data_IF_750085525255
#
_entry.id   IF_750085525255
#
_cell.length_a   1.000
_cell.length_b   1.000
_cell.length_c   1.000
_cell.angle_alpha   90.00
_cell.angle_beta   90.00
_cell.angle_gamma   90.00
#
_symmetry.space_group_name_H-M   'P 1'
#
loop_
_entity.id
_entity.type
_entity.pdbx_description
1 polymer ?
#
# COMPACT_ATOMS: atom_id res chain seq x y z
N UNK A 1 -1.80 2.05 22.31
CA UNK A 1 -0.89 1.00 21.61
C UNK A 1 -0.22 1.36 20.72
N UNK A 2 1.11 1.27 20.63
CA UNK A 2 2.07 1.54 19.39
C UNK A 2 2.63 0.19 18.47
N UNK A 3 1.59 0.04 17.86
CA UNK A 3 1.77 -1.38 17.30
C UNK A 3 2.89 -2.12 16.23
N UNK A 4 3.54 -1.24 15.61
CA UNK A 4 5.27 -1.52 15.26
C UNK A 4 5.95 -0.67 15.08
N UNK A 5 6.39 0.08 15.88
CA UNK A 5 7.55 1.21 15.96
C UNK A 5 8.77 0.71 15.11
N UNK A 6 9.46 -0.64 15.69
CA UNK A 6 10.59 -1.18 15.16
C UNK A 6 10.78 -1.47 14.05
N UNK A 7 9.31 -2.33 13.53
CA UNK A 7 9.31 -2.00 11.75
C UNK A 7 9.43 -1.20 10.92
N UNK A 8 8.45 -0.08 11.56
CA UNK A 8 9.34 1.34 10.58
C UNK A 8 10.28 1.63 10.39
N UNK A 9 11.27 1.28 11.24
CA UNK A 9 12.83 2.00 11.71
C UNK A 9 13.37 1.11 10.76
N UNK A 10 13.23 -0.10 10.91
CA UNK A 10 13.53 -1.31 10.18
C UNK A 10 13.53 -1.32 8.52
N UNK A 11 12.60 -0.55 8.06
CA UNK A 11 12.15 -0.82 6.78
C UNK A 11 12.82 0.54 6.21
N UNK A 12 12.81 1.50 7.01
CA UNK A 12 13.21 2.85 6.62
C UNK A 12 15.08 2.98 6.83
N UNK A 13 15.35 2.25 7.41
CA UNK A 13 17.41 2.03 7.46
C UNK A 13 17.63 1.30 6.80
N UNK A 14 17.33 0.34 5.85
CA UNK A 14 17.75 -0.95 5.53
C UNK A 14 16.96 -1.51 4.70
N UNK A 15 15.69 -0.68 3.86
CA UNK A 15 14.86 -1.31 3.06
C UNK A 15 13.97 -2.44 2.78
N UNK A 16 14.51 -3.50 3.65
CA UNK A 16 13.71 -4.93 3.87
C UNK A 16 12.97 -4.72 4.66
N UNK A 17 11.70 -4.95 4.21
CA UNK A 17 10.16 -5.55 4.58
C UNK A 17 10.26 -6.90 5.21
N UNK A 18 10.70 -7.50 6.80
CA UNK A 18 10.51 -8.27 7.08
C UNK A 18 9.47 -9.57 6.24
N UNK A 19 9.92 -10.75 6.66
CA UNK A 19 9.61 -11.76 5.40
C UNK A 19 7.51 -12.34 6.08
N UNK A 20 7.88 -12.26 7.56
CA UNK A 20 6.09 -12.41 8.03
C UNK A 20 5.34 -11.07 7.75
N UNK A 21 5.61 -10.15 7.77
CA UNK A 21 5.08 -9.07 7.19
C UNK A 21 4.51 -9.01 6.06
N UNK A 22 5.71 -9.33 4.55
CA UNK A 22 5.65 -9.56 3.47
C UNK A 22 4.68 -10.69 3.26
N UNK A 23 4.46 -11.63 3.95
CA UNK A 23 3.35 -12.97 3.70
C UNK A 23 1.72 -12.66 4.61
N UNK A 24 2.07 -11.83 5.80
CA UNK A 24 0.81 -11.04 6.28
C UNK A 24 0.14 -9.91 5.09
N UNK A 25 0.79 -9.33 4.61
CA UNK A 25 0.13 -8.09 3.91
C UNK A 25 -0.49 -9.15 2.30
N UNK A 26 0.42 -10.13 1.86
CA UNK A 26 -0.35 -10.90 0.66
C UNK A 26 -1.56 -11.94 1.07
N UNK A 27 -1.85 -12.44 2.36
CA UNK A 27 -2.82 -13.08 2.85
C UNK A 27 -3.64 -11.74 2.94
N UNK A 28 -3.68 -10.47 3.41
CA UNK A 28 -4.51 -9.69 3.85
C UNK A 28 -4.97 -8.83 1.91
N UNK A 29 -4.38 -8.78 1.11
CA UNK A 29 -4.20 -8.80 -0.11
C UNK A 29 -5.57 -9.68 -0.51
N UNK A 30 -5.09 -10.74 -0.74
CA UNK A 30 -6.10 -12.14 -0.99
C UNK A 30 -7.72 -11.90 -0.48
N UNK A 31 -6.95 -11.96 0.74
CA UNK A 31 -8.96 -12.09 1.55
C UNK A 31 -9.42 -10.61 1.30
N UNK A 32 -8.77 -9.22 0.90
CA UNK A 32 -9.61 -8.43 0.53
C UNK A 32 -10.12 -8.20 -1.15
N UNK A 33 -9.15 -8.91 -1.86
CA UNK A 33 -9.48 -9.64 -3.41
C UNK A 33 -10.81 -10.07 -3.28
N UNK A 34 -11.03 -11.02 -2.33
CA UNK A 34 -11.63 -12.17 -2.28
C UNK A 34 -13.42 -11.11 -1.69
N UNK A 35 -13.17 -10.08 -0.92
CA UNK A 35 -14.55 -9.47 -0.09
C UNK A 35 -14.71 -8.21 -1.30
N UNK A 36 -13.78 -7.60 -1.89
CA UNK A 36 -14.31 -7.00 -2.97
C UNK A 36 -14.31 -7.32 -4.48
N UNK A 37 -14.42 -8.41 -5.01
CA UNK A 37 -15.17 -9.54 -5.83
C UNK A 37 -16.37 -9.71 -5.63
N UNK A 38 -17.14 -9.79 -4.13
CA UNK A 38 -18.12 -9.88 -3.96
C UNK A 38 -19.52 -8.71 -4.05
N UNK A 39 -20.65 -8.74 -5.10
CA UNK A 39 -21.04 -7.67 -4.90
C UNK A 39 -22.24 -7.41 -3.49
N UNK A 40 -21.93 -6.43 -2.88
CA UNK A 40 -22.74 -6.35 -1.54
C UNK A 40 -24.63 -6.20 -1.57
N UNK A 41 -24.54 -5.59 -2.81
CA UNK A 41 -26.14 -5.50 -3.04
C UNK A 41 -26.99 -6.81 -3.53
N UNK A 42 -26.64 -8.16 -3.86
CA UNK A 42 -27.10 -8.97 -4.32
C UNK A 42 -26.45 -10.36 -3.98
N UNK A 43 -25.40 -10.10 -3.27
CA UNK A 43 -24.33 -11.40 -2.17
C UNK A 43 -23.87 -12.44 -3.67
N UNK A 44 -23.65 -11.95 -4.37
CA UNK A 44 -22.90 -13.22 -5.75
C UNK A 44 -21.32 -12.45 -5.87
N UNK A 45 -20.80 -13.53 -6.57
CA UNK A 45 -19.21 -12.60 -7.08
C UNK A 45 -19.94 -11.60 -8.07
N UNK A 46 -19.22 -10.45 -7.94
CA UNK A 46 -19.00 -9.95 -9.29
C UNK A 46 -18.22 -10.32 -10.67
N UNK A 47 -18.64 -9.62 -11.65
CA UNK A 47 -18.19 -9.91 -12.67
C UNK A 47 -16.76 -9.61 -13.31
N UNK A 48 -15.59 -10.23 -13.48
CA UNK A 48 -14.41 -10.14 -13.17
C UNK A 48 -14.00 -8.34 -13.97
N UNK A 49 -14.66 -8.12 -15.23
CA UNK A 49 -14.48 -6.59 -15.51
C UNK A 49 -15.16 -5.10 -14.28
N UNK A 50 -15.74 -5.77 -13.74
CA UNK A 50 -16.10 -4.67 -12.39
C UNK A 50 -14.75 -4.83 -11.24
N UNK A 51 -15.27 -6.16 -11.18
CA UNK A 51 -13.63 -6.06 -10.15
C UNK A 51 -12.28 -5.52 -10.36
N UNK A 52 -12.05 -5.13 -12.02
CA UNK A 52 -10.64 -4.52 -11.77
C UNK A 52 -11.09 -3.26 -11.89
N UNK A 53 -12.16 -2.77 -11.99
CA UNK A 53 -12.92 -1.17 -12.20
C UNK A 53 -12.21 -0.65 -10.41
N UNK A 54 -12.86 -1.48 -9.99
CA UNK A 54 -13.05 -1.29 -8.16
C UNK A 54 -11.53 -1.54 -7.53
N UNK A 55 -10.31 -2.37 -8.17
CA UNK A 55 -9.32 -2.12 -7.93
C UNK A 55 -8.64 -1.38 -8.77
N UNK A 56 -8.44 -0.09 -8.30
CA UNK A 56 -7.87 1.44 -9.04
C UNK A 56 -6.53 1.16 -9.42
N UNK A 57 -5.86 2.14 -10.09
CA UNK A 57 -4.58 1.72 -10.33
C UNK A 57 -3.77 1.91 -9.37
N UNK A 58 -2.99 0.91 -8.75
CA UNK A 58 -1.89 1.09 -7.99
C UNK A 58 -0.55 1.82 -9.06
N UNK A 59 -1.25 3.31 -7.85
CA UNK A 59 0.22 4.08 -8.01
C UNK A 59 1.35 3.31 -7.04
N UNK A 60 1.83 3.07 -7.90
CA UNK A 60 3.81 2.95 -7.01
C UNK A 60 3.96 3.77 -6.45
N UNK A 61 4.43 3.77 -4.68
CA UNK A 61 4.71 4.79 -3.97
C UNK A 61 5.91 5.52 -4.73
N UNK A 62 5.52 6.91 -5.28
CA UNK A 62 6.46 7.32 -5.68
C UNK A 62 7.99 7.77 -4.16
N UNK A 63 8.83 7.13 -3.99
CA UNK A 63 10.28 7.30 -3.50
C UNK A 63 10.04 8.67 -2.99
N UNK A 64 10.03 9.38 -1.57
CA UNK A 64 10.26 10.27 -0.96
C UNK A 64 10.37 11.78 -1.67
N UNK A 65 10.24 13.09 -0.69
CA UNK A 65 10.33 14.01 -1.25
C UNK A 65 11.82 14.47 -2.06
N UNK A 66 12.10 15.22 -3.21
CA UNK A 66 12.71 15.66 -3.69
C UNK A 66 13.79 16.61 -2.75
N UNK A 67 14.91 16.21 -2.37
CA UNK A 67 15.59 17.21 -1.70
C UNK A 67 16.18 18.60 -2.19
N UNK A 68 16.08 19.10 -3.53
CA UNK A 68 16.69 19.60 -4.50
C UNK A 68 15.95 21.00 -4.48
N UNK A 69 14.78 21.02 -4.01
CA UNK A 69 13.57 22.47 -3.44
C UNK A 69 14.39 23.40 -2.26
N UNK A 70 15.31 23.06 -1.53
CA UNK A 70 15.45 23.72 -0.71
C UNK A 70 16.97 24.95 -0.62
N UNK A 71 16.80 24.87 -1.99
CA UNK A 71 18.50 25.94 -1.95
C UNK A 71 18.33 26.67 -2.91
N UNK A 72 16.99 27.68 -2.96
CA UNK A 72 16.70 28.72 -3.71
C UNK A 72 16.25 30.10 -2.45
N UNK A 73 16.44 29.62 -0.96
CA UNK A 73 15.60 30.91 -0.12
C UNK A 73 16.27 31.31 0.70
N UNK A 74 18.27 31.69 -0.11
CA UNK A 74 19.17 32.63 0.88
C UNK A 74 19.49 33.68 -0.58
N UNK A 75 18.77 34.85 -0.58
CA UNK A 75 19.51 35.54 -1.20
C UNK A 75 18.78 36.22 -2.03
N UNK A 76 18.44 37.65 -1.01
CA UNK A 76 18.65 39.05 -1.09
C UNK A 76 17.82 39.20 0.08
#
# INVERSE_FOLDING_TARGET
>A
MHDAPIYAQLISERGDIPTLVRSEARRLQRDFEWILSWDPSTGTPLPASAARLAAGPRRGFSTGPDPDDRLDSTGL
#
